data_IF_211668433932
#
_entry.id   IF_211668433932
#
_cell.length_a   1.000
_cell.length_b   1.000
_cell.length_c   1.000
_cell.angle_alpha   90.00
_cell.angle_beta   90.00
_cell.angle_gamma   90.00
#
_symmetry.space_group_name_H-M   'P 1'
#
loop_
_entity.id
_entity.type
_entity.pdbx_description
1 polymer ?
#
# COMPACT_ATOMS: atom_id res chain seq x y z
N UNK A 1 25.38 -0.06 52.63
CA UNK A 1 26.03 -0.78 51.68
C UNK A 1 26.92 -1.87 52.66
N UNK A 2 27.66 -1.29 53.70
CA UNK A 2 28.64 -2.54 54.38
C UNK A 2 27.85 -3.06 55.16
N UNK A 3 26.84 -3.04 55.60
CA UNK A 3 25.87 -4.15 56.64
C UNK A 3 25.15 -4.92 55.67
N UNK A 4 25.06 -4.82 54.14
CA UNK A 4 24.70 -5.76 53.49
C UNK A 4 25.66 -7.32 53.04
N UNK A 5 26.82 -6.47 53.16
CA UNK A 5 28.01 -7.17 52.88
C UNK A 5 28.29 -8.11 53.52
N UNK A 6 28.02 -7.76 54.78
CA UNK A 6 28.02 -8.86 56.29
C UNK A 6 26.78 -9.71 56.01
N UNK A 7 26.03 -9.64 55.57
CA UNK A 7 24.64 -10.35 55.48
C UNK A 7 24.53 -11.81 54.51
N UNK A 8 25.11 -11.86 53.80
CA UNK A 8 25.25 -12.70 52.79
C UNK A 8 27.14 -12.85 52.66
N UNK A 9 26.79 -14.33 51.80
CA UNK A 9 27.92 -15.53 51.86
C UNK A 9 28.95 -14.78 50.30
N UNK A 10 27.95 -14.49 49.33
CA UNK A 10 28.60 -14.19 48.02
C UNK A 10 28.35 -12.75 47.69
N UNK A 11 29.06 -11.67 46.99
CA UNK A 11 28.83 -10.44 46.87
C UNK A 11 27.78 -10.66 45.02
N UNK A 12 28.44 -11.46 44.48
CA UNK A 12 27.29 -12.25 43.08
C UNK A 12 25.63 -11.68 43.45
N UNK A 13 25.44 -12.80 44.36
CA UNK A 13 24.22 -12.61 44.47
C UNK A 13 23.80 -11.00 45.34
N UNK A 14 24.45 -10.32 45.56
CA UNK A 14 24.21 -8.92 46.06
C UNK A 14 23.79 -7.99 45.16
N UNK A 15 24.96 -8.30 43.60
CA UNK A 15 25.02 -7.49 42.48
C UNK A 15 24.33 -7.83 41.29
N UNK A 16 23.53 -9.21 41.35
CA UNK A 16 22.68 -9.68 39.78
C UNK A 16 21.05 -9.24 40.45
N UNK A 17 20.28 -8.80 39.64
CA UNK A 17 18.81 -9.20 39.85
C UNK A 17 18.67 -10.83 40.07
N UNK A 18 18.08 -11.39 41.01
CA UNK A 18 17.57 -12.97 41.24
C UNK A 18 15.69 -12.83 40.46
N UNK A 19 16.12 -14.53 39.97
CA UNK A 19 14.28 -14.59 39.53
C UNK A 19 14.21 -15.64 40.74
N UNK A 20 12.84 -15.04 41.85
CA UNK A 20 12.22 -15.15 42.90
C UNK A 20 10.84 -15.21 42.48
N UNK A 21 10.47 -17.21 42.55
CA UNK A 21 8.96 -16.94 42.00
C UNK A 21 8.40 -16.26 41.43
N UNK A 22 9.39 -16.78 40.44
CA UNK A 22 8.17 -16.23 38.34
C UNK A 22 9.18 -14.86 38.54
N UNK A 23 9.06 -14.14 39.88
CA UNK A 23 9.48 -12.81 39.87
C UNK A 23 11.04 -11.94 39.71
N UNK A 24 11.03 -11.16 39.15
CA UNK A 24 12.85 -10.49 38.86
C UNK A 24 12.87 -9.45 40.48
N UNK A 25 13.91 -9.82 41.30
CA UNK A 25 13.76 -9.15 42.10
C UNK A 25 15.13 -8.09 41.89
N UNK A 26 14.84 -7.11 42.29
CA UNK A 26 16.02 -5.80 42.22
C UNK A 26 17.31 -6.45 43.11
N UNK A 27 18.49 -6.35 42.44
CA UNK A 27 19.66 -5.99 43.08
C UNK A 27 19.80 -5.90 44.59
N UNK A 28 20.40 -6.12 45.63
CA UNK A 28 20.76 -5.82 47.14
C UNK A 28 20.88 -4.64 46.82
N UNK A 29 22.41 -4.70 46.15
CA UNK A 29 23.41 -3.36 45.75
C UNK A 29 22.66 -2.62 44.49
N UNK A 30 22.28 -1.57 44.94
CA UNK A 30 21.99 -0.46 43.87
C UNK A 30 23.47 -0.02 42.95
N UNK A 31 22.57 0.59 41.58
CA UNK A 31 24.06 0.72 40.64
C UNK A 31 25.05 2.06 41.44
N UNK A 32 25.03 3.41 42.05
CA UNK A 32 25.62 3.25 42.62
C UNK A 32 26.62 2.62 43.94
N UNK A 33 25.97 2.08 44.54
CA UNK A 33 26.98 1.29 45.76
C UNK A 33 27.72 0.23 44.94
N UNK A 34 27.55 0.12 44.25
CA UNK A 34 28.32 -1.11 42.98
C UNK A 34 29.50 -0.22 42.15
N UNK A 35 29.09 1.00 41.86
CA UNK A 35 30.36 1.65 41.57
C UNK A 35 31.22 2.15 42.84
N UNK A 36 30.73 2.50 43.79
CA UNK A 36 31.48 2.80 44.95
C UNK A 36 32.36 1.33 45.42
N UNK A 37 32.38 0.10 45.36
CA UNK A 37 32.62 -0.64 45.72
C UNK A 37 33.48 -1.36 44.15
N UNK A 38 33.37 -0.75 42.93
CA UNK A 38 34.30 -1.33 42.31
C UNK A 38 35.28 -0.08 42.12
N UNK A 39 35.36 1.10 42.29
CA UNK A 39 36.21 2.27 43.20
C UNK A 39 37.40 1.39 43.86
N UNK A 40 36.57 0.89 45.15
CA UNK A 40 37.49 0.51 46.34
C UNK A 40 38.11 -0.82 45.91
N UNK A 41 37.53 -1.82 45.13
CA UNK A 41 38.30 -2.55 44.32
C UNK A 41 39.86 -2.23 43.36
N UNK A 42 39.26 -1.69 42.80
CA UNK A 42 40.54 -0.33 42.35
C UNK A 42 41.87 0.27 42.57
N UNK A 43 40.81 0.95 43.61
CA UNK A 43 42.14 1.47 44.91
C UNK A 43 42.83 0.16 45.33
N UNK A 44 42.59 -0.74 45.89
CA UNK A 44 42.89 -1.86 46.26
C UNK A 44 43.95 -2.88 45.40
N UNK A 45 44.04 -2.50 43.96
CA UNK A 45 44.72 -3.19 43.18
C UNK A 45 43.91 -4.78 42.90
N UNK A 46 42.66 -4.98 43.39
CA UNK A 46 41.74 -6.25 43.07
C UNK A 46 40.97 -5.98 41.86
N UNK A 47 40.98 -6.74 40.46
CA UNK A 47 40.65 -6.88 39.77
C UNK A 47 38.77 -6.82 39.79
N UNK A 48 37.84 -6.65 38.90
CA UNK A 48 36.26 -6.53 39.26
C UNK A 48 35.73 -7.74 38.50
N UNK A 49 35.81 -9.17 39.31
CA UNK A 49 35.47 -9.94 38.66
C UNK A 49 34.39 -10.31 38.64
N UNK A 50 32.90 -9.41 38.58
CA UNK A 50 31.72 -9.45 38.54
C UNK A 50 30.71 -8.80 37.40
N UNK A 51 31.75 -8.26 36.57
CA UNK A 51 31.38 -8.22 35.47
C UNK A 51 32.17 -8.23 34.38
N UNK A 52 31.86 -8.23 33.20
CA UNK A 52 32.48 -8.35 31.87
C UNK A 52 33.22 -7.16 31.39
N UNK A 53 34.55 -6.92 31.40
CA UNK A 53 34.75 -5.62 30.81
C UNK A 53 34.53 -4.89 29.71
N UNK A 54 33.66 -3.69 29.44
CA UNK A 54 33.18 -3.30 28.16
C UNK A 54 34.29 -3.12 27.25
N UNK A 55 34.35 -3.37 25.98
CA UNK A 55 35.35 -3.19 25.18
C UNK A 55 35.40 -1.89 25.11
N UNK A 56 36.94 -1.26 24.93
CA UNK A 56 37.37 0.19 24.47
C UNK A 56 36.34 0.74 23.66
N UNK A 57 36.79 -0.06 22.13
CA UNK A 57 35.52 -0.19 20.99
C UNK A 57 34.20 -0.06 21.32
N UNK A 58 33.50 0.24 21.01
CA UNK A 58 32.30 0.17 21.59
C UNK A 58 32.10 -0.03 20.14
N UNK A 59 32.04 -1.54 19.03
CA UNK A 59 31.38 -1.72 18.18
C UNK A 59 30.09 -1.65 17.97
N UNK A 60 29.06 -1.32 18.93
CA UNK A 60 27.76 -0.97 18.81
C UNK A 60 27.23 0.19 18.89
N UNK A 61 28.22 1.28 19.58
CA UNK A 61 27.73 2.58 19.20
C UNK A 61 27.21 2.99 18.15
N UNK A 62 26.79 3.99 18.74
CA UNK A 62 25.76 5.15 17.50
C UNK A 62 26.84 5.79 16.48
N UNK A 63 27.99 6.29 17.86
CA UNK A 63 29.08 7.08 16.71
C UNK A 63 29.89 6.08 15.37
N UNK A 64 30.07 5.04 15.84
CA UNK A 64 30.73 3.96 15.03
C UNK A 64 29.89 3.96 13.60
N UNK A 65 28.26 3.70 13.70
CA UNK A 65 27.68 3.93 12.59
C UNK A 65 27.79 4.68 11.63
N UNK A 66 27.44 4.34 10.32
CA UNK A 66 27.71 4.92 9.45
C UNK A 66 26.60 5.77 9.26
N UNK A 67 26.73 7.05 9.18
CA UNK A 67 25.46 7.89 9.12
C UNK A 67 24.45 7.68 7.64
N UNK A 68 22.71 7.84 8.07
CA UNK A 68 21.93 7.34 6.87
C UNK A 68 21.95 8.31 5.84
N UNK A 69 22.48 9.43 5.76
CA UNK A 69 22.42 10.54 5.04
C UNK A 69 20.97 10.79 4.58
N UNK A 70 20.15 12.08 4.15
CA UNK A 70 19.52 12.48 4.26
C UNK A 70 18.47 12.01 3.01
N UNK A 71 17.26 12.24 3.56
CA UNK A 71 16.26 11.07 2.08
C UNK A 71 16.53 12.20 0.91
N UNK A 72 16.79 13.31 0.66
CA UNK A 72 16.89 13.42 -0.77
C UNK A 72 18.53 12.67 -1.54
N UNK A 73 19.65 13.17 -0.68
CA UNK A 73 20.41 12.32 -0.64
C UNK A 73 20.18 10.52 -1.25
N UNK A 74 19.57 10.04 -0.46
CA UNK A 74 19.23 8.25 -0.36
C UNK A 74 18.55 8.15 -1.66
N UNK A 75 17.49 9.18 -2.28
CA UNK A 75 16.39 9.26 -3.25
C UNK A 75 17.03 9.55 -4.89
N UNK A 76 18.26 10.52 -4.63
CA UNK A 76 19.27 11.14 -6.11
C UNK A 76 19.23 10.29 -7.09
N UNK A 77 19.53 9.22 -6.98
CA UNK A 77 19.92 8.20 -7.87
C UNK A 77 18.42 7.91 -8.96
N UNK A 78 17.88 7.36 -8.05
CA UNK A 78 15.82 7.41 -8.10
C UNK A 78 14.90 8.10 -9.01
N UNK A 79 15.72 9.88 -8.15
CA UNK A 79 15.13 10.85 -9.18
C UNK A 79 15.64 10.91 -10.93
N UNK A 80 16.97 10.67 -10.80
CA UNK A 80 17.50 10.91 -12.26
C UNK A 80 17.39 9.90 -12.55
N UNK A 81 16.96 8.67 -12.27
CA UNK A 81 16.28 7.44 -13.43
C UNK A 81 14.96 7.68 -13.81
N UNK A 82 14.38 8.16 -13.07
CA UNK A 82 13.40 8.73 -13.24
C UNK A 82 13.11 9.90 -14.45
N UNK A 83 13.88 11.27 -14.05
CA UNK A 83 13.95 12.02 -15.21
C UNK A 83 14.72 11.91 -16.82
N UNK A 84 15.19 10.46 -16.83
CA UNK A 84 15.82 10.55 -17.73
C UNK A 84 14.87 9.22 -18.54
N UNK A 85 14.25 8.73 -17.62
CA UNK A 85 12.99 7.43 -18.67
C UNK A 85 11.92 8.82 -18.93
N UNK A 86 11.92 9.27 -18.40
CA UNK A 86 10.50 10.56 -18.31
C UNK A 86 10.95 11.35 -19.90
N UNK A 87 12.56 12.24 -19.93
CA UNK A 87 12.87 12.83 -21.28
C UNK A 87 12.74 11.68 -22.20
N UNK A 88 13.20 10.64 -22.21
CA UNK A 88 13.19 9.03 -23.42
C UNK A 88 12.20 8.66 -23.92
N UNK A 89 11.01 9.15 -23.30
CA UNK A 89 9.51 8.67 -23.58
C UNK A 89 9.14 10.40 -23.83
N UNK A 90 9.55 11.55 -24.41
CA UNK A 90 8.89 12.82 -24.63
C UNK A 90 8.23 13.18 -25.26
N UNK A 91 9.36 12.28 -26.40
CA UNK A 91 8.70 12.62 -28.11
C UNK A 91 7.42 11.75 -28.43
N UNK A 92 7.35 10.41 -28.23
CA UNK A 92 6.67 9.84 -28.06
C UNK A 92 4.77 10.23 -27.80
N UNK A 93 5.25 11.22 -26.50
CA UNK A 93 3.95 11.28 -26.00
C UNK A 93 3.42 12.77 -26.59
N UNK A 94 4.47 13.56 -27.12
CA UNK A 94 4.29 14.88 -28.03
C UNK A 94 3.63 14.34 -29.12
N UNK A 95 3.90 13.33 -29.67
CA UNK A 95 2.98 12.88 -31.01
C UNK A 95 2.19 12.22 -30.86
N UNK A 96 1.96 11.51 -30.03
CA UNK A 96 0.37 11.09 -29.45
C UNK A 96 -0.14 11.85 -28.83
N UNK A 97 -0.19 13.30 -28.39
CA UNK A 97 -0.87 14.34 -28.20
C UNK A 97 -1.22 15.23 -29.36
N UNK A 98 -0.33 15.28 -30.05
CA UNK A 98 -0.79 15.78 -31.70
C UNK A 98 -1.29 15.17 -32.97
N UNK A 99 -1.43 13.73 -32.40
CA UNK A 99 -2.47 12.52 -33.09
C UNK A 99 -3.59 12.69 -32.15
N UNK A 100 -4.19 13.01 -31.06
CA UNK A 100 -5.17 12.71 -30.05
C UNK A 100 -5.42 14.34 -31.02
N UNK A 101 -4.77 15.62 -31.01
CA UNK A 101 -5.34 16.59 -31.33
C UNK A 101 -6.04 16.69 -32.59
N UNK A 102 -5.51 15.87 -33.64
CA UNK A 102 -5.92 16.28 -35.28
C UNK A 102 -7.27 15.00 -35.00
N UNK A 103 -7.23 13.70 -34.30
CA UNK A 103 -8.54 12.71 -33.87
C UNK A 103 -9.76 13.62 -33.38
N UNK A 104 -9.35 14.61 -32.49
CA UNK A 104 -10.41 15.17 -32.15
C UNK A 104 -11.18 16.16 -32.33
N UNK A 105 -10.83 16.72 -33.52
CA UNK A 105 -11.05 18.19 -34.57
C UNK A 105 -12.35 17.26 -34.90
N UNK A 106 -13.05 18.62 -34.34
CA UNK A 106 -14.73 17.45 -35.04
C UNK A 106 -14.66 18.09 -36.85
N UNK A 107 -14.91 16.95 -37.12
CA UNK A 107 -15.40 16.43 -39.05
C UNK A 107 -16.16 17.91 -39.41
N UNK A 108 -15.49 18.23 -40.43
CA UNK A 108 -15.65 19.73 -41.12
C UNK A 108 -15.99 19.31 -42.63
N UNK A 109 -17.18 20.04 -43.08
CA UNK A 109 -18.07 19.59 -44.24
C UNK A 109 -18.07 18.30 -45.00
N UNK A 110 -18.13 17.68 -45.59
CA UNK A 110 -18.49 16.78 -46.52
C UNK A 110 -18.07 15.50 -45.70
N UNK A 111 -17.00 15.22 -44.72
CA UNK A 111 -16.78 14.10 -43.66
C UNK A 111 -17.57 14.37 -42.72
N UNK A 112 -18.31 14.83 -42.43
CA UNK A 112 -19.29 14.92 -41.29
C UNK A 112 -20.40 13.99 -41.86
N UNK A 113 -20.78 14.25 -43.60
CA UNK A 113 -21.72 13.55 -43.37
C UNK A 113 -21.37 11.51 -43.45
N UNK A 114 -20.41 11.76 -44.09
CA UNK A 114 -19.79 10.27 -44.01
C UNK A 114 -19.59 9.52 -42.85
N UNK A 115 -18.91 10.28 -41.83
CA UNK A 115 -19.23 10.09 -40.43
C UNK A 115 -20.13 9.59 -39.99
N UNK A 116 -21.37 10.46 -40.38
CA UNK A 116 -22.76 10.08 -39.84
C UNK A 116 -23.11 8.43 -40.58
N UNK A 117 -23.22 8.69 -42.15
CA UNK A 117 -23.50 7.66 -42.89
C UNK A 117 -23.02 6.20 -41.84
N UNK A 118 -21.29 6.02 -41.62
CA UNK A 118 -20.51 5.29 -41.13
C UNK A 118 -21.32 4.51 -40.22
N UNK A 119 -21.91 5.80 -39.31
CA UNK A 119 -21.77 5.48 -37.78
C UNK A 119 -23.41 4.62 -37.92
N UNK A 120 -24.19 5.47 -38.94
CA UNK A 120 -25.54 4.60 -39.02
C UNK A 120 -25.26 3.35 -39.17
N UNK A 121 -24.95 3.00 -40.68
CA UNK A 121 -24.27 1.73 -41.08
C UNK A 121 -23.90 0.47 -39.94
N UNK A 122 -22.89 0.96 -39.00
CA UNK A 122 -22.41 0.01 -37.92
C UNK A 122 -23.34 -0.01 -37.23
N UNK A 123 -24.27 0.69 -36.56
CA UNK A 123 -25.46 0.88 -36.13
C UNK A 123 -26.30 -0.30 -36.36
N UNK A 124 -26.51 -1.10 -37.50
CA UNK A 124 -27.51 -1.81 -38.53
C UNK A 124 -27.02 -2.69 -37.93
N UNK A 125 -25.44 -2.71 -38.31
CA UNK A 125 -25.15 -4.05 -38.68
C UNK A 125 -24.78 -5.35 -37.20
N UNK A 126 -24.71 -3.83 -36.26
CA UNK A 126 -24.73 -4.13 -34.46
C UNK A 126 -26.25 -4.76 -33.97
N UNK A 127 -26.80 -3.93 -34.57
CA UNK A 127 -28.18 -4.55 -34.17
C UNK A 127 -28.80 -5.52 -34.71
N UNK A 128 -28.76 -5.84 -35.98
CA UNK A 128 -28.57 -7.49 -36.44
C UNK A 128 -28.17 -8.75 -36.03
N UNK A 129 -27.02 -7.93 -35.51
CA UNK A 129 -25.63 -9.00 -35.00
C UNK A 129 -26.55 -9.20 -33.69
N UNK A 130 -26.84 -8.42 -32.74
CA UNK A 130 -27.39 -8.97 -31.48
C UNK A 130 -28.70 -9.28 -31.36
N UNK A 131 -29.68 -9.05 -32.21
CA UNK A 131 -30.97 -9.53 -32.70
C UNK A 131 -30.24 -11.50 -32.49
N UNK A 132 -29.93 -11.85 -33.63
CA UNK A 132 -29.75 -13.19 -34.02
C UNK A 132 -29.02 -13.60 -32.68
N UNK A 133 -27.99 -13.38 -32.25
CA UNK A 133 -27.05 -13.56 -30.70
C UNK A 133 -28.07 -13.96 -29.34
N UNK A 134 -29.17 -13.38 -29.31
CA UNK A 134 -30.16 -13.26 -28.52
C UNK A 134 -30.74 -14.59 -28.70
N UNK A 135 -31.62 -14.60 -30.21
CA UNK A 135 -32.02 -15.67 -30.44
C UNK A 135 -31.30 -17.00 -30.37
N UNK A 136 -30.00 -16.96 -30.98
CA UNK A 136 -29.32 -18.27 -30.77
C UNK A 136 -29.47 -18.71 -29.30
N UNK A 137 -28.81 -17.84 -28.57
CA UNK A 137 -29.01 -18.01 -27.02
C UNK A 137 -30.21 -18.64 -26.36
N UNK A 138 -31.57 -17.86 -26.74
CA UNK A 138 -32.39 -18.34 -26.23
C UNK A 138 -32.93 -19.65 -26.48
N UNK A 139 -32.60 -20.00 -27.94
CA UNK A 139 -32.78 -21.40 -28.78
C UNK A 139 -31.75 -22.56 -27.89
N UNK A 140 -30.40 -22.52 -28.23
CA UNK A 140 -29.54 -23.19 -27.09
C UNK A 140 -30.06 -23.34 -25.34
N UNK A 141 -30.96 -22.76 -24.87
CA UNK A 141 -31.07 -22.35 -23.61
C UNK A 141 -32.73 -23.45 -23.62
N UNK A 142 -33.48 -23.22 -24.79
CA UNK A 142 -34.88 -23.98 -24.92
C UNK A 142 -34.15 -25.86 -25.09
N UNK A 143 -33.12 -25.84 -26.08
CA UNK A 143 -32.22 -27.10 -26.12
C UNK A 143 -31.76 -27.74 -24.82
N UNK A 144 -31.03 -26.96 -24.36
CA UNK A 144 -30.65 -27.77 -22.74
C UNK A 144 -31.60 -28.08 -21.60
N UNK A 145 -33.15 -27.11 -21.67
CA UNK A 145 -33.90 -27.48 -20.84
C UNK A 145 -34.66 -28.74 -21.24
N UNK A 146 -34.90 -28.80 -22.92
CA UNK A 146 -35.53 -30.25 -23.37
C UNK A 146 -34.84 -31.19 -23.05
N UNK A 147 -33.34 -31.20 -22.89
CA UNK A 147 -32.35 -32.26 -22.89
C UNK A 147 -32.48 -32.51 -20.92
N UNK A 148 -32.62 -31.52 -20.60
CA UNK A 148 -32.29 -31.94 -19.05
C UNK A 148 -34.01 -32.53 -18.06
N UNK A 149 -34.99 -32.19 -18.95
CA UNK A 149 -36.03 -32.73 -19.09
C UNK A 149 -36.34 -34.46 -19.29
N UNK A 150 -35.69 -34.28 -20.66
CA UNK A 150 -35.29 -35.87 -21.33
C UNK A 150 -34.64 -36.67 -20.18
N UNK A 151 -33.60 -36.45 -19.27
CA UNK A 151 -32.92 -37.25 -18.05
C UNK A 151 -33.43 -37.02 -16.79
N UNK A 152 -34.78 -37.17 -16.88
CA UNK A 152 -35.49 -36.78 -15.35
C UNK A 152 -34.97 -35.67 -14.07
N UNK A 153 -33.87 -34.95 -14.75
CA UNK A 153 -33.49 -34.52 -13.36
C UNK A 153 -34.24 -33.15 -13.60
N UNK A 154 -35.36 -33.12 -12.59
CA UNK A 154 -36.33 -32.13 -11.75
C UNK A 154 -35.37 -30.76 -11.85
N UNK A 155 -35.57 -29.89 -13.13
CA UNK A 155 -35.35 -28.50 -13.07
C UNK A 155 -35.27 -27.65 -11.83
N UNK A 156 -34.14 -27.00 -11.39
CA UNK A 156 -34.22 -26.25 -10.17
C UNK A 156 -35.36 -25.31 -10.00
N UNK A 157 -36.65 -25.75 -9.32
CA UNK A 157 -37.29 -24.43 -9.12
C UNK A 157 -36.79 -23.13 -8.62
N UNK A 158 -37.09 -21.75 -9.01
CA UNK A 158 -36.15 -20.96 -8.71
C UNK A 158 -36.94 -20.37 -7.69
N UNK A 159 -37.12 -21.21 -6.75
CA UNK A 159 -37.49 -20.31 -4.93
C UNK A 159 -36.38 -19.18 -5.06
N UNK A 160 -36.88 -18.21 -5.04
CA UNK A 160 -37.29 -16.69 -4.55
C UNK A 160 -36.63 -16.35 -3.10
N UNK A 161 -35.63 -16.21 -2.44
CA UNK A 161 -35.77 -15.53 -1.33
C UNK A 161 -34.71 -16.23 -0.12
N UNK A 162 -33.46 -16.17 -0.19
CA UNK A 162 -32.76 -15.37 1.08
C UNK A 162 -31.82 -14.90 0.87
N UNK A 163 -31.30 -13.73 1.04
CA UNK A 163 -29.89 -13.06 1.34
C UNK A 163 -29.08 -13.64 2.42
N UNK A 164 -28.32 -14.48 1.42
CA UNK A 164 -27.12 -15.06 2.21
C UNK A 164 -25.82 -14.59 1.02
N UNK A 165 -24.92 -13.72 1.78
CA UNK A 165 -24.44 -12.76 0.76
C UNK A 165 -23.12 -14.02 0.49
N UNK A 166 -22.83 -14.96 -0.15
CA UNK A 166 -21.43 -15.56 -0.29
C UNK A 166 -21.09 -14.85 -0.89
N UNK A 167 -19.77 -13.53 -0.43
CA UNK A 167 -19.04 -13.09 -1.00
C UNK A 167 -17.57 -13.92 -1.07
N UNK A 168 -17.18 -14.58 -2.20
CA UNK A 168 -16.13 -15.27 -2.24
C UNK A 168 -14.83 -14.65 -1.66
N UNK A 169 -14.32 -15.68 -0.75
CA UNK A 169 -12.53 -15.09 -0.46
C UNK A 169 -11.75 -14.19 -1.64
N UNK A 170 -12.11 -12.91 -1.35
CA UNK A 170 -11.19 -12.28 -1.33
C UNK A 170 -10.54 -11.44 -0.27
N UNK A 171 -9.62 -10.92 -0.22
CA UNK A 171 -8.50 -10.85 1.33
C UNK A 171 -9.18 -9.14 2.00
N UNK A 172 -9.70 -9.10 2.59
CA UNK A 172 -10.14 -7.79 3.68
C UNK A 172 -8.80 -6.97 3.22
N UNK A 173 -9.23 -5.64 2.38
CA UNK A 173 -8.40 -4.59 2.25
C UNK A 173 -8.54 -3.84 3.12
N UNK A 174 -7.82 -3.61 4.53
CA UNK A 174 -7.51 -2.47 5.54
C UNK A 174 -8.35 -1.38 5.18
N UNK A 175 -9.29 -0.47 5.34
CA UNK A 175 -9.15 0.66 4.94
C UNK A 175 -8.09 1.65 4.67
N UNK A 176 -6.97 1.37 5.17
CA UNK A 176 -5.35 2.41 4.81
C UNK A 176 -4.95 1.63 3.50
N UNK A 177 -5.37 0.75 2.97
CA UNK A 177 -5.07 0.02 2.03
C UNK A 177 -5.68 0.18 0.78
N UNK A 178 -7.03 0.60 0.98
CA UNK A 178 -8.53 0.97 0.17
C UNK A 178 -8.07 2.44 -0.32
N UNK A 179 -7.48 3.66 0.49
CA UNK A 179 -6.91 4.55 0.48
C UNK A 179 -5.61 4.97 -0.31
N UNK A 180 -4.47 3.65 0.03
CA UNK A 180 -3.09 3.79 -0.97
C UNK A 180 -3.84 3.42 -2.02
N UNK A 181 -4.38 2.46 -2.65
CA UNK A 181 -4.96 2.16 -4.10
C UNK A 181 -5.79 2.97 -4.46
N UNK A 182 -6.62 3.86 -3.64
CA UNK A 182 -7.03 5.04 -4.78
C UNK A 182 -6.02 6.30 -4.90
N UNK A 183 -5.34 6.18 -3.91
CA UNK A 183 -3.87 7.46 -4.22
C UNK A 183 -3.26 6.51 -5.44
N UNK A 184 -3.38 5.33 -5.49
CA UNK A 184 -2.67 5.13 -6.83
C UNK A 184 -3.21 4.99 -8.29
N UNK A 185 -4.49 4.77 -8.07
CA UNK A 185 -5.53 4.96 -9.12
C UNK A 185 -5.52 6.74 -9.71
N UNK A 186 -5.64 6.83 -8.68
CA UNK A 186 -5.51 9.06 -8.93
C UNK A 186 -4.36 9.29 -9.80
N UNK A 187 -3.05 8.76 -9.90
CA UNK A 187 -2.30 9.14 -10.54
C UNK A 187 -2.01 8.31 -12.04
N UNK A 188 -2.60 7.37 -11.93
CA UNK A 188 -2.55 6.74 -13.27
C UNK A 188 -3.77 7.59 -14.14
N UNK A 189 -3.91 8.55 -14.98
CA UNK A 189 -5.35 8.80 -15.19
C UNK A 189 -5.88 8.33 -16.09
N UNK A 190 -7.43 8.51 -15.73
CA UNK A 190 -8.32 7.99 -16.66
C UNK A 190 -9.91 8.79 -16.43
N UNK A 191 -9.84 10.06 -16.10
CA UNK A 191 -10.97 10.76 -15.85
C UNK A 191 -12.06 10.73 -17.34
N UNK A 192 -11.97 9.70 -17.52
CA UNK A 192 -13.83 9.83 -18.70
C UNK A 192 -14.71 10.40 -17.68
N UNK A 193 -15.34 11.27 -18.81
CA UNK A 193 -16.75 11.66 -18.30
C UNK A 193 -17.35 12.51 -17.51
N UNK A 194 -17.30 13.79 -17.01
CA UNK A 194 -18.60 14.82 -17.23
C UNK A 194 -19.13 14.81 -15.83
N UNK A 195 -19.45 15.92 -15.54
CA UNK A 195 -20.21 16.39 -14.49
C UNK A 195 -20.48 18.09 -14.56
N UNK A 196 -21.15 18.90 -15.81
CA UNK A 196 -21.46 19.89 -15.41
C UNK A 196 -21.68 20.91 -14.50
N UNK A 197 -21.11 21.96 -14.00
CA UNK A 197 -22.01 23.03 -13.27
C UNK A 197 -21.44 24.00 -13.42
N UNK A 198 -22.27 25.26 -14.58
CA UNK A 198 -22.18 26.29 -14.39
C UNK A 198 -22.65 26.96 -13.77
N UNK A 199 -21.43 27.84 -13.19
CA UNK A 199 -21.97 28.74 -12.14
C UNK A 199 -21.25 30.02 -12.34
N UNK A 200 -21.56 30.69 -13.36
CA UNK A 200 -21.62 32.60 -12.98
C UNK A 200 -20.31 33.74 -12.93
N UNK A 201 -19.95 34.14 -13.85
CA UNK A 201 -19.03 35.48 -13.59
C UNK A 201 -19.94 36.48 -12.82
N UNK A 202 -19.34 37.12 -11.56
CA UNK A 202 -20.47 38.83 -11.22
C UNK A 202 -18.43 38.87 -11.51
N UNK A 203 -18.11 39.95 -12.13
CA UNK A 203 -18.07 41.44 -11.61
C UNK A 203 -17.26 41.78 -10.66
N UNK A 204 -15.96 42.33 -11.40
CA UNK A 204 -15.88 43.65 -10.80
C UNK A 204 -16.68 44.59 -9.87
N UNK A 205 -15.95 45.05 -9.17
CA UNK A 205 -15.82 46.52 -8.00
C UNK A 205 -15.50 46.14 -6.58
N UNK A 206 -14.33 46.19 -6.31
CA UNK A 206 -13.92 47.27 -5.38
C UNK A 206 -12.51 47.65 -5.36
N UNK A 207 -11.98 48.42 -5.80
CA UNK A 207 -11.05 49.85 -5.90
C UNK A 207 -11.81 50.36 -4.04
N UNK A 208 -10.70 50.00 -3.54
CA UNK A 208 -10.66 51.55 -2.60
C UNK A 208 -9.57 51.13 -1.49
#
# INVERSE_FOLDING_TARGET
MWLKLLSRSSIEDLIKPQLVNGSWRRPAIGGKQKADLRQYFQKAGVPWIYEKETPDVHFESTYNRKPKGSAVERNYEVRLASIRRALSTQDERLDKMRQEKIQSKPYKGYDRLMAGVLKALNQGEGEQKRGSAKQQMLAQRAVELAEKKSLGIKGTSKKQGSKSGITSKGGHFGKKEREVFEMTKGNLGYEMGGKHTSEDANEDKKTK
#
